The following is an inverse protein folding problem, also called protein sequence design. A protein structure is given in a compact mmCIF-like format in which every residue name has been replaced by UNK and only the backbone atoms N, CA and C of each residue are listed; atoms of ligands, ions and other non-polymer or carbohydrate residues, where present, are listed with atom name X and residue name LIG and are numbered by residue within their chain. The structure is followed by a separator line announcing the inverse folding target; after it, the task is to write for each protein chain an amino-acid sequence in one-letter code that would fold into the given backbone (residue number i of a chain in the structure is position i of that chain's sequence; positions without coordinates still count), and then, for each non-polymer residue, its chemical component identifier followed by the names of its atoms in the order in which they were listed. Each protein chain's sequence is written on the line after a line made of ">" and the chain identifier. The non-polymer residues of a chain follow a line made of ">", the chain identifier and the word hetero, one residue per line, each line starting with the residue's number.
data_IF_664546629605
#
_entry.id   IF_664546629605
#
_cell.length_a   1.000
_cell.length_b   1.000
_cell.length_c   1.000
_cell.angle_alpha   90.00
_cell.angle_beta   90.00
_cell.angle_gamma   90.00
#
_symmetry.space_group_name_H-M   'P 1'
#
loop_
_entity.id
_entity.type
_entity.pdbx_description
1 polymer ?
#
# COMPACT_ATOMS: atom_id res chain seq x y z
N UNK A 1 69.33 4.03 7.11
CA UNK A 1 68.47 4.08 6.71
C UNK A 1 68.03 4.89 5.13
N UNK A 2 67.16 3.82 4.18
CA UNK A 2 67.80 3.91 2.82
C UNK A 2 66.13 4.67 2.30
N UNK A 3 67.19 5.88 1.98
CA UNK A 3 65.71 7.35 1.17
C UNK A 3 64.56 6.85 0.69
N UNK A 4 65.15 5.68 0.11
CA UNK A 4 63.88 4.72 -0.83
C UNK A 4 63.09 4.21 -0.26
N UNK A 5 62.98 3.70 1.06
CA UNK A 5 62.34 2.93 2.10
C UNK A 5 61.37 3.99 2.84
N UNK A 6 61.50 5.20 2.97
CA UNK A 6 61.08 6.66 3.45
C UNK A 6 60.11 7.04 2.50
N UNK A 7 60.28 6.70 1.41
CA UNK A 7 58.96 7.38 0.13
C UNK A 7 58.41 6.21 -0.14
N UNK A 8 58.22 5.19 0.08
CA UNK A 8 57.05 4.30 0.16
C UNK A 8 56.51 4.21 1.35
N UNK A 9 56.88 4.34 2.33
CA UNK A 9 56.10 4.67 3.35
C UNK A 9 55.48 5.57 3.83
N UNK A 10 55.42 7.28 3.14
CA UNK A 10 55.05 8.20 2.86
C UNK A 10 53.88 7.72 2.01
N UNK A 11 54.42 7.31 0.67
CA UNK A 11 53.21 7.03 -0.75
C UNK A 11 52.08 6.33 -0.20
N UNK A 12 52.33 5.27 0.81
CA UNK A 12 51.35 4.29 1.36
C UNK A 12 50.08 4.81 2.59
N UNK A 13 50.85 5.85 3.53
CA UNK A 13 50.19 6.75 4.59
C UNK A 13 49.47 7.51 3.54
N UNK A 14 49.36 7.81 2.46
CA UNK A 14 49.05 8.96 2.06
C UNK A 14 47.57 8.34 1.24
N UNK A 15 47.90 7.20 0.30
CA UNK A 15 46.86 6.58 -0.19
C UNK A 15 45.43 5.86 0.76
N UNK A 16 46.51 5.06 2.03
CA UNK A 16 45.10 4.64 2.96
C UNK A 16 43.92 5.97 3.63
N UNK A 17 44.91 7.48 4.02
CA UNK A 17 44.29 8.60 3.77
C UNK A 17 43.30 9.15 3.39
N UNK A 18 43.74 8.64 1.89
CA UNK A 18 42.73 9.25 0.73
C UNK A 18 41.72 8.44 0.56
N UNK A 19 41.74 6.69 0.64
CA UNK A 19 40.63 5.80 0.85
C UNK A 19 39.61 6.09 1.72
N UNK A 20 40.39 5.95 3.14
CA UNK A 20 39.59 6.31 4.31
C UNK A 20 38.42 7.78 4.38
N UNK A 21 39.17 8.82 4.22
CA UNK A 21 38.43 10.44 3.66
C UNK A 21 37.42 10.06 2.49
N UNK A 22 37.32 9.21 1.70
CA UNK A 22 36.52 9.40 0.46
C UNK A 22 35.44 7.80 0.93
N UNK A 23 35.68 7.23 1.89
CA UNK A 23 34.65 6.31 2.48
C UNK A 23 33.60 7.02 3.52
N UNK A 24 34.30 8.02 4.07
CA UNK A 24 33.69 8.99 5.31
C UNK A 24 32.62 9.73 4.72
N UNK A 25 33.38 10.84 3.49
CA UNK A 25 32.62 11.85 2.54
C UNK A 25 31.06 11.05 1.85
N UNK A 26 31.10 9.51 1.44
CA UNK A 26 30.09 8.96 0.94
C UNK A 26 29.18 9.01 1.98
N UNK A 27 29.37 8.30 3.21
CA UNK A 27 28.62 8.10 4.22
C UNK A 27 27.78 8.81 4.62
N UNK A 28 28.62 10.33 4.68
CA UNK A 28 28.00 11.79 5.08
C UNK A 28 26.89 11.79 4.07
N UNK A 29 27.27 11.61 3.06
CA UNK A 29 26.20 12.31 1.71
C UNK A 29 24.80 11.38 2.32
N UNK A 30 25.26 10.10 1.82
CA UNK A 30 24.04 9.22 2.66
C UNK A 30 22.88 9.47 3.17
N UNK A 31 23.92 10.10 4.75
CA UNK A 31 23.16 9.83 5.92
C UNK A 31 22.46 11.04 6.04
N UNK A 32 23.28 12.60 5.05
CA UNK A 32 22.15 13.77 4.54
C UNK A 32 20.88 13.39 3.75
N UNK A 33 21.41 12.76 2.61
CA UNK A 33 20.23 12.39 1.57
C UNK A 33 18.95 11.61 2.56
N UNK A 34 19.22 10.13 3.13
CA UNK A 34 18.47 9.73 3.72
C UNK A 34 17.44 10.67 5.01
N UNK A 35 17.75 11.89 5.78
CA UNK A 35 17.71 13.08 6.44
C UNK A 35 17.02 13.67 5.74
N UNK A 36 16.95 14.34 4.40
CA UNK A 36 15.82 14.72 3.68
C UNK A 36 14.54 14.28 3.61
N UNK A 37 14.32 12.62 3.31
CA UNK A 37 13.70 12.17 2.93
C UNK A 37 12.54 12.21 4.56
N UNK A 38 13.24 11.89 5.00
CA UNK A 38 12.29 12.05 6.92
C UNK A 38 11.89 13.11 6.88
N UNK A 39 11.92 14.63 6.33
CA UNK A 39 10.98 15.36 5.95
C UNK A 39 9.45 15.39 5.24
N UNK A 40 8.43 15.07 5.96
CA UNK A 40 7.15 15.27 4.90
C UNK A 40 6.88 16.07 3.71
N UNK A 41 7.47 17.32 4.03
CA UNK A 41 7.07 17.86 2.83
C UNK A 41 7.63 17.30 1.85
N UNK A 42 9.48 17.25 2.00
CA UNK A 42 10.73 16.85 0.80
C UNK A 42 9.91 16.01 0.22
N UNK A 43 9.72 14.77 1.70
CA UNK A 43 8.81 13.07 0.45
C UNK A 43 7.23 13.59 -0.24
N UNK A 44 7.08 14.36 0.28
CA UNK A 44 5.71 14.61 -0.54
C UNK A 44 6.22 15.45 -1.82
N UNK A 45 6.77 16.55 -1.79
CA UNK A 45 7.17 17.24 -3.15
C UNK A 45 7.63 16.05 -4.34
N UNK A 46 8.88 15.35 -3.86
CA UNK A 46 9.81 14.38 -4.50
C UNK A 46 9.15 13.21 -4.80
N UNK A 47 8.74 12.78 -3.94
CA UNK A 47 7.71 11.33 -3.98
C UNK A 47 6.69 11.09 -3.66
N UNK A 48 5.16 11.89 -4.20
CA UNK A 48 3.98 12.22 -3.61
C UNK A 48 3.52 10.93 -3.43
N UNK A 49 3.86 9.71 -4.89
CA UNK A 49 3.00 8.56 -4.33
C UNK A 49 3.87 7.60 -3.07
N UNK A 50 4.60 8.06 -2.53
CA UNK A 50 5.92 7.66 -1.84
C UNK A 50 6.16 5.95 -2.50
N UNK A 51 6.75 6.05 -3.74
CA UNK A 51 7.08 5.00 -4.55
C UNK A 51 8.47 4.26 -4.02
N UNK A 52 9.23 5.07 -3.19
CA UNK A 52 10.33 4.53 -2.45
C UNK A 52 9.82 3.11 -1.07
N UNK A 53 8.75 3.58 -0.55
CA UNK A 53 8.57 3.11 0.41
C UNK A 53 8.67 1.28 0.12
N UNK A 54 8.34 0.71 -0.63
CA UNK A 54 8.29 -0.65 -0.93
C UNK A 54 9.33 -0.98 -2.35
N UNK A 55 10.41 -0.50 -2.31
CA UNK A 55 11.37 -0.30 -3.43
C UNK A 55 12.45 -1.28 -3.09
N UNK A 56 12.38 -1.33 -1.94
CA UNK A 56 13.99 -2.12 -1.51
C UNK A 56 12.99 -3.51 -1.09
N UNK A 57 11.72 -3.78 -0.45
CA UNK A 57 10.99 -4.69 -0.33
C UNK A 57 10.56 -5.76 -1.74
N UNK A 58 10.41 -4.69 -2.88
CA UNK A 58 10.28 -5.40 -4.13
C UNK A 58 11.37 -5.94 -4.83
N UNK A 59 11.95 -5.39 -4.53
CA UNK A 59 13.97 -5.31 -5.46
C UNK A 59 14.05 -7.13 -5.10
N UNK A 60 13.81 -7.26 -4.09
CA UNK A 60 14.64 -8.58 -3.05
C UNK A 60 13.08 -9.79 -2.83
N UNK A 61 12.02 -9.26 -3.52
CA UNK A 61 10.63 -10.24 -3.57
C UNK A 61 11.11 -11.22 -5.08
N UNK A 62 11.38 -12.47 -4.69
CA UNK A 62 11.86 -13.26 -6.23
C UNK A 62 10.59 -13.26 -6.80
N UNK A 63 11.07 -13.83 -8.28
CA UNK A 63 9.72 -13.85 -9.40
C UNK A 63 8.84 -15.26 -8.74
N UNK A 64 7.61 -14.87 -8.80
CA UNK A 64 6.74 -16.31 -8.26
C UNK A 64 7.30 -17.77 -8.81
N UNK A 65 7.30 -18.74 -7.77
CA UNK A 65 7.71 -19.91 -8.27
C UNK A 65 6.49 -20.38 -9.30
N UNK A 66 6.75 -21.13 -10.23
CA UNK A 66 5.96 -22.06 -11.17
C UNK A 66 4.60 -23.07 -10.54
N UNK A 67 3.55 -22.71 -10.48
CA UNK A 67 2.06 -22.80 -9.80
C UNK A 67 2.16 -22.14 -8.70
N UNK A 68 2.76 -20.65 -7.79
CA UNK A 68 2.50 -19.65 -6.95
C UNK A 68 1.67 -18.82 -7.44
N UNK A 69 0.50 -18.70 -6.95
CA UNK A 69 -0.32 -17.57 -7.21
C UNK A 69 -0.03 -16.66 -6.02
N UNK A 70 0.85 -15.26 -6.91
CA UNK A 70 0.88 -14.49 -5.54
C UNK A 70 -0.29 -13.14 -5.57
N UNK A 71 -0.52 -12.66 -4.56
CA UNK A 71 -1.98 -12.04 -3.57
C UNK A 71 -1.02 -10.94 -3.39
N UNK A 72 -1.51 -10.02 -3.78
CA UNK A 72 -1.30 -8.28 -3.31
C UNK A 72 -2.63 -7.78 -3.36
N UNK A 73 -2.47 -6.69 -1.83
CA UNK A 73 -3.25 -6.52 -1.15
C UNK A 73 -2.45 -5.17 -1.35
N UNK A 74 -3.31 -3.89 -2.11
CA UNK A 74 -3.02 -3.09 -2.81
C UNK A 74 -4.26 -1.82 -1.61
N UNK A 75 -3.51 -1.05 -0.88
CA UNK A 75 -4.51 -0.31 0.25
C UNK A 75 -3.92 0.93 0.94
N UNK A 76 -4.63 1.19 1.41
CA UNK A 76 -4.11 2.68 2.80
C UNK A 76 -3.42 1.97 4.14
N UNK A 77 -3.71 2.72 5.05
CA UNK A 77 -3.01 2.39 6.50
C UNK A 77 -4.18 0.73 7.15
N UNK A 78 -5.84 1.12 6.35
CA UNK A 78 -5.88 -0.59 6.95
C UNK A 78 -5.32 -1.39 6.32
N UNK A 79 -4.87 -1.60 5.15
CA UNK A 79 -4.33 -2.47 4.57
C UNK A 79 -2.95 -2.70 5.14
N UNK A 80 -2.10 -1.68 5.57
CA UNK A 80 -0.46 -1.57 5.98
C UNK A 80 -0.68 -2.45 7.06
N UNK A 81 -1.39 -1.55 8.23
CA UNK A 81 -1.81 -1.92 9.84
C UNK A 81 -2.22 -3.46 9.94
N UNK A 82 -2.83 -4.30 9.10
CA UNK A 82 -2.91 -5.84 8.92
C UNK A 82 -1.70 -6.22 9.39
N UNK A 83 -1.03 -6.05 8.68
CA UNK A 83 0.25 -7.42 8.84
C UNK A 83 1.12 -6.89 10.25
N UNK A 84 0.64 -5.53 10.22
CA UNK A 84 1.57 -5.91 12.35
C UNK A 84 0.42 -6.20 13.38
N UNK A 85 -0.96 -6.23 13.27
CA UNK A 85 -2.14 -7.05 13.81
C UNK A 85 -1.95 -8.46 13.38
N UNK A 86 -1.78 -9.05 12.37
CA UNK A 86 -1.68 -10.33 11.92
C UNK A 86 -0.52 -11.00 11.06
N UNK A 87 0.62 -10.95 11.30
CA UNK A 87 1.81 -11.22 10.20
C UNK A 87 1.38 -12.44 9.70
N UNK A 88 1.09 -14.12 10.74
CA UNK A 88 0.43 -14.95 10.22
C UNK A 88 -0.24 -14.83 8.67
N UNK A 89 -1.34 -14.51 8.39
CA UNK A 89 -2.21 -14.06 7.17
C UNK A 89 -1.21 -13.36 6.19
N UNK A 90 0.18 -12.20 6.40
CA UNK A 90 0.88 -12.16 5.10
C UNK A 90 2.15 -12.88 4.94
N UNK A 91 1.81 -14.45 4.83
CA UNK A 91 2.83 -15.55 4.82
C UNK A 91 2.77 -16.29 3.35
N UNK A 92 3.92 -16.03 3.07
CA UNK A 92 3.54 -17.08 1.47
C UNK A 92 3.78 -16.09 0.63
N UNK A 93 2.67 -16.60 -0.25
CA UNK A 93 2.38 -15.97 -1.66
C UNK A 93 1.54 -14.66 -1.11
N UNK A 94 0.79 -14.00 -0.02
CA UNK A 94 0.48 -13.20 0.08
C UNK A 94 1.05 -11.94 0.50
N UNK A 95 1.21 -10.50 -0.21
CA UNK A 95 1.98 -9.25 -0.03
C UNK A 95 1.36 -8.34 0.24
N UNK A 96 1.80 -7.63 1.36
CA UNK A 96 0.96 -6.36 2.05
C UNK A 96 1.68 -4.84 0.85
N UNK A 97 0.85 -4.34 0.35
CA UNK A 97 1.10 -2.90 -0.28
C UNK A 97 0.83 -2.26 0.29
N UNK A 98 0.07 -1.68 1.54
CA UNK A 98 -1.15 -0.86 2.36
C UNK A 98 -0.15 0.14 2.04
N UNK A 99 -0.22 1.85 1.90
CA UNK A 99 0.69 2.61 2.66
C UNK A 99 -0.59 4.01 3.48
N UNK A 100 -0.16 3.67 4.67
CA UNK A 100 -1.18 4.90 5.35
C UNK A 100 -1.32 6.69 4.68
N UNK A 101 -2.97 6.94 4.86
CA UNK A 101 -2.90 7.97 4.15
C UNK A 101 -3.50 8.24 2.97
N UNK A 102 -3.04 7.49 2.50
CA UNK A 102 -2.68 7.14 0.56
C UNK A 102 -4.26 7.28 -0.06
N UNK A 103 -4.77 7.87 -0.91
CA UNK A 103 -6.04 8.45 -1.41
C UNK A 103 -5.38 7.72 -2.92
N UNK A 104 -6.65 7.20 -3.50
CA UNK A 104 -6.47 6.77 -4.94
C UNK A 104 -5.99 7.44 -6.43
N UNK A 105 -5.51 8.06 -6.04
CA UNK A 105 -4.95 8.83 -7.15
C UNK A 105 -2.91 8.70 -6.84
N UNK A 106 -2.25 8.42 -6.04
CA UNK A 106 -1.58 8.08 -5.16
C UNK A 106 -1.35 6.87 -5.79
N UNK A 107 -1.87 6.17 -5.17
CA UNK A 107 -2.41 4.04 -5.21
C UNK A 107 -1.93 3.87 -7.31
N UNK A 108 -2.84 4.78 -7.44
CA UNK A 108 -2.95 4.56 -9.03
C UNK A 108 -1.24 4.73 -9.79
N UNK A 109 -0.46 6.21 -9.46
CA UNK A 109 0.77 6.17 -9.83
C UNK A 109 1.63 5.09 -9.51
N UNK A 110 1.74 4.20 -8.56
CA UNK A 110 2.67 3.57 -7.56
C UNK A 110 2.13 1.86 -8.59
N UNK A 111 0.92 1.78 -8.50
CA UNK A 111 0.24 0.41 -9.10
C UNK A 111 0.87 -0.47 -9.49
N UNK A 112 1.69 0.11 -10.90
CA UNK A 112 2.97 -0.82 -11.65
C UNK A 112 4.21 -1.21 -10.85
N UNK A 113 4.48 -0.51 -9.66
CA UNK A 113 5.74 -0.58 -9.19
C UNK A 113 5.33 -1.92 -7.66
N UNK A 114 4.03 -1.66 -7.40
CA UNK A 114 3.54 -2.57 -6.11
C UNK A 114 2.73 -3.50 -6.57
N UNK A 115 2.13 -3.83 -8.01
CA UNK A 115 1.38 -4.83 -8.55
C UNK A 115 1.65 -5.25 -9.61
N UNK A 116 2.26 -4.85 -10.31
CA UNK A 116 2.32 -5.61 -11.85
C UNK A 116 3.74 -5.96 -12.00
N UNK A 117 4.63 -5.04 -11.88
CA UNK A 117 6.18 -5.70 -11.68
C UNK A 117 6.59 -7.20 -10.50
N UNK A 118 5.53 -7.06 -9.71
CA UNK A 118 5.31 -8.07 -9.07
C UNK A 118 5.03 -9.43 -9.68
N UNK A 119 4.28 -9.56 -10.22
CA UNK A 119 3.40 -10.44 -11.10
C UNK A 119 2.48 -10.76 -10.10
N UNK A 120 1.48 -10.15 -9.85
CA UNK A 120 0.42 -10.84 -8.86
C UNK A 120 -0.47 -11.50 -10.10
N UNK A 121 -0.24 -12.63 -9.31
CA UNK A 121 -1.50 -13.48 -10.11
C UNK A 121 -3.30 -12.96 -9.64
N UNK A 122 -3.38 -12.33 -8.22
CA UNK A 122 -4.93 -11.43 -7.84
C UNK A 122 -4.13 -10.25 -7.63
N UNK A 123 -4.80 -9.04 -7.86
CA UNK A 123 -5.49 -7.89 -6.68
C UNK A 123 -6.20 -7.78 -5.85
N UNK A 124 -5.85 -7.37 -4.29
CA UNK A 124 -7.44 -6.64 -4.00
C UNK A 124 -7.13 -5.60 -3.67
N UNK A 125 -7.89 -4.67 -4.02
CA UNK A 125 -7.92 -3.50 -3.75
C UNK A 125 -9.07 -3.07 -3.11
N UNK A 126 -7.95 -2.26 -1.92
CA UNK A 126 -9.23 -1.70 -0.80
C UNK A 126 -8.50 -0.10 -0.95
N UNK A 127 -9.47 0.85 -1.34
CA UNK A 127 -9.16 1.93 -1.72
C UNK A 127 -10.61 3.03 -1.59
N UNK A 128 -10.60 4.27 -1.21
CA UNK A 128 -11.42 5.33 -1.12
C UNK A 128 -11.84 6.25 -0.11
N UNK A 129 -11.57 5.62 1.25
CA UNK A 129 -11.71 5.90 2.71
C UNK A 129 -10.85 7.64 2.51
N UNK A 130 -9.82 7.25 2.24
CA UNK A 130 -8.86 8.66 2.77
C UNK A 130 -9.26 9.69 1.70
N UNK A 131 -9.61 9.34 0.42
CA UNK A 131 -10.35 10.47 -0.52
C UNK A 131 -11.21 10.60 -0.02
N UNK A 132 -12.11 10.11 0.65
CA UNK A 132 -13.68 10.79 1.49
C UNK A 132 -13.28 11.64 2.56
N UNK A 133 -11.81 11.28 3.22
CA UNK A 133 -11.28 12.31 4.43
C UNK A 133 -10.76 13.55 3.77
N UNK A 134 -10.64 13.52 2.43
CA UNK A 134 -10.00 14.70 1.27
C UNK A 134 -8.46 14.90 2.42
N UNK A 135 -7.39 13.56 2.08
CA UNK A 135 -6.59 13.53 2.85
C UNK A 135 -5.18 14.57 2.03
N UNK A 136 -5.56 14.39 0.75
CA UNK A 136 -4.52 15.33 -0.25
C UNK A 136 -5.31 16.41 -1.06
N UNK A 137 -6.84 16.60 -0.25
CA UNK A 137 -7.14 17.75 -0.91
C UNK A 137 -8.76 17.62 -1.18
N UNK A 138 -9.82 17.95 -1.54
CA UNK A 138 -10.91 17.87 -2.02
C UNK A 138 -10.82 17.02 -3.41
N UNK A 139 -11.68 15.96 -3.64
CA UNK A 139 -11.89 15.26 -4.80
C UNK A 139 -13.39 14.75 -4.53
N UNK A 140 -13.79 14.93 -5.99
CA UNK A 140 -15.36 13.74 -6.55
C UNK A 140 -14.97 12.74 -6.21
N UNK A 141 -16.64 12.32 -5.59
CA UNK A 141 -16.75 10.74 -5.77
C UNK A 141 -16.23 9.73 -7.07
N UNK A 142 -16.66 10.44 -7.95
CA UNK A 142 -16.37 9.90 -9.49
C UNK A 142 -14.87 9.98 -9.84
N UNK A 143 -13.97 10.40 -9.58
CA UNK A 143 -12.55 10.77 -9.59
C UNK A 143 -12.37 9.42 -8.93
N UNK A 144 -12.75 9.53 -7.23
CA UNK A 144 -12.15 8.64 -6.86
C UNK A 144 -12.15 7.21 -7.20
N UNK A 145 -13.56 7.12 -7.79
CA UNK A 145 -14.29 5.30 -8.45
C UNK A 145 -13.77 5.85 -9.52
N UNK A 146 -13.44 6.94 -10.81
CA UNK A 146 -12.80 6.38 -12.01
C UNK A 146 -10.95 5.64 -11.88
N UNK A 147 -10.33 6.75 -10.62
CA UNK A 147 -8.91 5.61 -10.22
C UNK A 147 -9.36 4.31 -9.60
N UNK A 148 -10.14 3.94 -9.64
CA UNK A 148 -10.03 2.42 -9.32
C UNK A 148 -10.56 1.58 -10.29
N UNK A 149 -11.39 2.28 -10.84
CA UNK A 149 -11.39 1.91 -12.19
C UNK A 149 -10.83 1.65 -12.81
N UNK A 150 -9.12 2.52 -12.92
CA UNK A 150 -8.20 2.87 -13.94
C UNK A 150 -7.02 1.73 -13.22
N UNK A 151 -7.12 1.57 -12.22
CA UNK A 151 -6.38 0.16 -11.19
C UNK A 151 -6.58 -0.88 -11.77
N UNK A 152 -7.88 -1.52 -12.24
CA UNK A 152 -8.98 -2.46 -12.29
C UNK A 152 -8.20 -2.65 -13.67
N UNK A 153 -8.56 -1.49 -14.39
CA UNK A 153 -8.00 -1.96 -15.96
C UNK A 153 -6.45 -2.30 -16.29
N UNK A 154 -5.47 -2.04 -15.78
CA UNK A 154 -4.31 -2.08 -15.56
C UNK A 154 -4.09 -3.44 -15.28
N UNK A 155 -4.93 -3.75 -14.17
CA UNK A 155 -4.84 -5.13 -13.35
C UNK A 155 -5.13 -6.13 -14.71
N UNK A 156 -6.16 -5.91 -15.49
CA UNK A 156 -6.66 -6.98 -16.27
C UNK A 156 -5.96 -6.90 -17.72
N UNK A 157 -5.44 -5.59 -18.24
CA UNK A 157 -4.53 -5.14 -19.03
C UNK A 157 -3.41 -6.53 -19.21
N UNK A 158 -2.71 -6.62 -17.61
CA UNK A 158 -1.49 -7.45 -17.54
C UNK A 158 -1.97 -8.99 -17.16
N UNK A 159 -2.75 -9.42 -17.57
CA UNK A 159 -3.85 -10.51 -16.89
C UNK A 159 -3.72 -11.06 -15.41
N UNK A 160 -3.89 -9.80 -14.82
CA UNK A 160 -3.96 -10.04 -12.94
C UNK A 160 -5.14 -10.11 -13.03
N UNK A 161 -5.94 -10.95 -11.94
CA UNK A 161 -7.33 -11.08 -11.94
C UNK A 161 -7.36 -10.37 -10.25
N UNK A 162 -8.65 -9.63 -10.05
CA UNK A 162 -9.00 -8.44 -9.46
C UNK A 162 -9.89 -9.05 -8.67
N UNK A 163 -9.76 -8.63 -6.92
CA UNK A 163 -10.76 -8.47 -6.35
C UNK A 163 -11.01 -7.53 -5.93
N UNK A 164 -11.74 -6.22 -5.98
CA UNK A 164 -12.73 -4.99 -5.60
C UNK A 164 -13.41 -5.23 -4.14
N UNK A 165 -12.79 -4.55 -3.05
CA UNK A 165 -13.47 -4.95 -1.43
C UNK A 165 -14.21 -3.20 -1.51
N UNK A 166 -15.12 -3.31 -1.06
CA UNK A 166 -16.29 -2.46 -0.13
C UNK A 166 -15.09 -1.46 0.41
N UNK A 167 -15.09 -0.42 0.40
CA UNK A 167 -14.67 0.39 1.70
C UNK A 167 -15.56 0.09 3.05
N UNK A 168 -14.85 0.06 4.21
CA UNK A 168 -15.33 -0.16 5.34
C UNK A 168 -16.49 0.68 5.93
N UNK A 169 -16.95 0.35 6.75
CA UNK A 169 -18.43 1.56 7.40
C UNK A 169 -16.92 2.47 8.50
N UNK A 170 -17.53 3.68 8.03
CA UNK A 170 -17.41 4.89 9.06
C UNK A 170 -18.33 5.76 9.03
N UNK A 171 -18.31 6.39 9.94
CA UNK A 171 -19.66 7.06 10.71
C UNK A 171 -18.89 8.88 10.86
N UNK A 172 -17.39 8.58 11.15
CA UNK A 172 -16.91 9.76 11.67
C UNK A 172 -14.95 10.15 11.39
N UNK A 173 -14.58 10.65 11.56
CA UNK A 173 -12.86 10.90 11.08
C UNK A 173 -12.27 11.64 12.25
N UNK A 174 -11.52 10.83 13.07
CA UNK A 174 -11.30 11.49 14.24
C UNK A 174 -10.33 12.90 13.84
N UNK A 175 -9.19 12.59 12.88
CA UNK A 175 -8.69 13.46 12.06
C UNK A 175 -9.09 14.71 11.64
N UNK A 176 -10.23 14.37 11.00
CA UNK A 176 -11.57 15.14 10.20
C UNK A 176 -12.59 15.49 10.60
N UNK A 177 -13.01 16.00 12.07
CA UNK A 177 -14.29 15.79 12.50
C UNK A 177 -15.39 16.14 11.83
N UNK A 178 -15.14 17.38 10.66
CA UNK A 178 -16.23 18.28 10.07
C UNK A 178 -16.59 17.65 8.49
N UNK A 179 -15.82 16.24 8.57
CA UNK A 179 -16.58 15.22 7.51
C UNK A 179 -17.51 14.32 7.86
N UNK A 180 -18.72 13.93 7.57
CA UNK A 180 -19.37 12.92 7.69
C UNK A 180 -19.21 11.86 6.47
N UNK A 181 -18.77 10.79 6.50
CA UNK A 181 -18.23 10.20 5.18
C UNK A 181 -19.34 9.02 4.95
N UNK A 182 -20.35 8.52 6.22
CA UNK A 182 -21.12 7.69 6.13
C UNK A 182 -21.91 7.26 4.36
N UNK A 183 -22.79 8.08 4.29
CA UNK A 183 -22.98 8.85 2.67
C UNK A 183 -22.30 8.59 1.77
N UNK A 184 -21.05 8.91 1.47
CA UNK A 184 -20.17 8.98 0.52
C UNK A 184 -19.50 7.18 0.53
N UNK A 185 -19.38 6.96 1.44
CA UNK A 185 -18.64 5.45 1.61
C UNK A 185 -20.09 4.84 1.11
N UNK A 186 -21.38 4.60 1.29
CA UNK A 186 -22.21 3.90 0.96
C UNK A 186 -22.27 4.44 -0.59
N UNK A 187 -22.53 5.35 -1.19
CA UNK A 187 -22.19 5.48 -2.61
C UNK A 187 -21.37 5.02 -3.37
N UNK A 188 -19.81 5.53 -2.76
CA UNK A 188 -18.98 4.86 -3.34
C UNK A 188 -18.82 3.35 -3.68
N UNK A 189 -19.62 2.35 -2.35
CA UNK A 189 -19.40 1.28 -2.49
C UNK A 189 -20.39 0.78 -3.26
N UNK A 190 -21.84 1.43 -3.91
CA UNK A 190 -23.03 1.15 -4.81
C UNK A 190 -22.27 1.14 -5.66
N UNK A 191 -21.12 2.15 -6.45
CA UNK A 191 -20.23 2.39 -7.58
C UNK A 191 -19.48 1.30 -8.01
N UNK A 192 -18.96 0.66 -6.82
CA UNK A 192 -17.56 0.04 -6.88
C UNK A 192 -18.45 -1.31 -7.38
N UNK A 193 -19.84 -2.21 -6.50
CA UNK A 193 -20.64 -3.63 -6.93
C UNK A 193 -20.87 -3.11 -8.31
N UNK A 194 -21.68 -2.18 -8.24
CA UNK A 194 -22.32 -2.43 -9.86
C UNK A 194 -21.13 -2.37 -11.02
N UNK A 195 -20.24 -1.51 -10.63
CA UNK A 195 -19.51 -2.08 -11.90
C UNK A 195 -18.82 -3.36 -11.68
N UNK A 196 -18.46 -4.16 -10.47
CA UNK A 196 -17.94 -5.49 -10.84
C UNK A 196 -19.04 -6.68 -11.21
N UNK A 197 -20.31 -6.56 -10.55
CA UNK A 197 -21.35 -7.14 -11.37
C UNK A 197 -21.49 -6.83 -12.85
N UNK A 198 -21.04 -5.78 -13.46
CA UNK A 198 -21.53 -5.51 -14.60
C UNK A 198 -19.98 -6.24 -15.63
N UNK A 199 -18.80 -6.53 -14.52
CA UNK A 199 -17.69 -6.31 -15.44
C UNK A 199 -17.51 -7.79 -15.09
N UNK A 200 -17.86 -8.94 -14.26
CA UNK A 200 -17.92 -10.04 -13.69
C UNK A 200 -16.64 -9.96 -12.65
N UNK A 201 -16.35 -8.89 -12.33
CA UNK A 201 -15.40 -8.78 -11.35
C UNK A 201 -15.57 -9.75 -9.66
N UNK A 202 -14.87 -10.23 -8.94
CA UNK A 202 -15.11 -10.82 -7.57
C UNK A 202 -15.46 -9.36 -7.15
N UNK A 203 -16.09 -9.49 -6.23
CA UNK A 203 -16.91 -8.21 -5.45
C UNK A 203 -16.34 -8.61 -3.89
N UNK A 204 -15.41 -8.06 -2.94
CA UNK A 204 -15.58 -8.25 -1.50
C UNK A 204 -16.13 -7.69 -0.63
N UNK A 205 -17.18 -7.82 -0.12
CA UNK A 205 -17.93 -7.07 0.97
C UNK A 205 -17.51 -7.33 2.12
N UNK A 206 -16.65 -6.35 2.67
CA UNK A 206 -16.50 -5.94 4.00
C UNK A 206 -17.42 -5.08 4.32
N UNK A 207 -18.03 -4.32 4.03
CA UNK A 207 -18.62 -3.31 4.70
C UNK A 207 -19.94 -3.63 5.15
N UNK A 208 -20.81 -4.67 4.48
CA UNK A 208 -21.89 -5.26 5.44
C UNK A 208 -21.57 -6.36 6.76
N UNK A 209 -20.56 -7.00 6.39
CA UNK A 209 -19.47 -7.95 7.49
C UNK A 209 -19.57 -6.94 9.11
N UNK A 210 -19.37 -5.71 8.69
CA UNK A 210 -18.30 -4.95 9.88
C UNK A 210 -19.60 -3.83 10.30
N UNK A 211 -20.54 -3.43 9.56
CA UNK A 211 -21.21 -1.73 9.74
C UNK A 211 -22.48 -2.23 11.04
N UNK A 212 -21.81 -1.54 11.70
CA UNK A 212 -23.05 -1.23 13.17
C UNK A 212 -24.59 -0.63 12.49
N UNK A 213 -25.29 -0.15 13.70
CA UNK A 213 -26.84 0.18 13.59
C UNK A 213 -26.45 1.76 13.03
N UNK A 214 -25.43 2.76 13.48
CA UNK A 214 -24.83 3.89 13.13
C UNK A 214 -23.89 3.61 12.26
N UNK A 215 -24.03 2.82 11.38
CA UNK A 215 -23.37 2.88 9.72
C UNK A 215 -22.13 3.40 9.73
N UNK A 216 -21.33 2.81 10.94
CA UNK A 216 -20.09 3.08 11.20
C UNK A 216 -19.20 1.74 11.93
N UNK A 217 -17.90 1.54 11.91
CA UNK A 217 -17.71 0.57 12.65
C UNK A 217 -17.65 0.52 13.99
N UNK A 218 -18.02 -0.49 14.73
CA UNK A 218 -18.37 -0.91 15.85
C UNK A 218 -17.05 -0.53 16.96
N UNK A 219 -16.89 -0.62 18.51
CA UNK A 219 -16.14 -0.18 19.50
C UNK A 219 -15.01 -1.55 19.44
N UNK A 220 -15.89 -2.96 19.06
CA UNK A 220 -15.50 -3.88 19.39
C UNK A 220 -14.31 -4.74 17.94
N UNK A 221 -14.72 -3.92 16.88
CA UNK A 221 -14.22 -4.30 15.62
C UNK A 221 -12.64 -3.07 15.45
N UNK A 222 -13.09 -1.99 16.07
CA UNK A 222 -12.44 -0.59 15.75
C UNK A 222 -12.43 -0.19 16.93
N UNK A 223 -11.07 0.48 17.88
CA UNK A 223 -10.34 1.47 18.14
C UNK A 223 -10.90 3.36 17.81
N UNK A 224 -10.92 3.37 16.60
CA UNK A 224 -11.23 4.78 16.51
C UNK A 224 -12.35 4.69 15.13
N UNK A 225 -12.97 3.87 15.50
CA UNK A 225 -14.13 3.89 14.44
C UNK A 225 -14.19 4.08 12.71
N UNK A 226 -12.58 3.53 12.47
CA UNK A 226 -11.82 3.62 11.17
C UNK A 226 -10.62 2.40 11.04
N UNK A 227 -10.26 2.24 11.47
CA UNK A 227 -9.01 1.44 11.76
C UNK A 227 -9.56 0.02 12.45
N UNK A 228 -9.40 -1.44 11.91
CA UNK A 228 -9.92 -1.99 11.88
C UNK A 228 -8.89 -2.87 13.37
N UNK A 229 -9.46 -3.21 14.84
CA UNK A 229 -8.00 -4.09 15.73
C UNK A 229 -7.99 -5.92 14.90
N UNK A 230 -7.52 -6.26 16.08
CA UNK A 230 -7.10 -7.75 15.98
C UNK A 230 -8.28 -8.46 15.65
N UNK A 231 -10.02 -7.97 15.97
CA UNK A 231 -10.96 -8.59 16.03
C UNK A 231 -11.79 -8.12 14.63
N UNK A 232 -11.47 -7.16 14.19
CA UNK A 232 -11.70 -6.64 12.88
C UNK A 232 -11.05 -7.01 11.87
N UNK A 233 -9.61 -7.43 11.60
CA UNK A 233 -9.24 -8.26 10.59
C UNK A 233 -9.16 -9.68 10.79
N UNK A 234 -9.93 -10.11 11.77
CA UNK A 234 -10.41 -11.82 11.94
C UNK A 234 -11.66 -11.87 11.04
N UNK A 235 -12.48 -10.55 11.23
CA UNK A 235 -13.58 -10.90 10.47
C UNK A 235 -13.33 -10.62 8.62
N UNK A 236 -11.90 -9.78 8.81
CA UNK A 236 -11.99 -9.61 7.20
C UNK A 236 -11.20 -10.80 6.21
N UNK A 237 -10.64 -11.05 7.30
CA UNK A 237 -9.82 -12.78 6.62
C UNK A 237 -10.34 -13.73 6.15
N UNK A 238 -11.32 -14.20 6.54
CA UNK A 238 -12.14 -15.16 5.98
C UNK A 238 -12.63 -14.88 4.78
N UNK A 239 -12.98 -13.69 4.34
CA UNK A 239 -13.36 -12.69 3.69
C UNK A 239 -13.08 -12.76 2.45
N UNK A 240 -11.75 -12.07 2.72
CA UNK A 240 -10.30 -12.30 1.59
C UNK A 240 -9.91 -13.27 0.72
N UNK A 241 -9.92 -14.37 1.80
CA UNK A 241 -9.69 -15.97 1.38
C UNK A 241 -10.72 -16.66 0.15
N UNK A 242 -11.64 -16.30 0.66
CA UNK A 242 -12.94 -16.86 -0.04
C UNK A 242 -12.68 -15.55 -1.49
N UNK A 243 -12.94 -14.62 -1.57
CA UNK A 243 -12.83 -13.94 -2.81
C UNK A 243 -11.70 -13.98 -3.49
N UNK A 244 -10.54 -14.21 -2.77
CA UNK A 244 -9.12 -14.56 -3.72
C UNK A 244 -9.44 -16.12 -4.20
N UNK A 245 -10.51 -16.87 -3.87
CA UNK A 245 -10.80 -18.10 -3.92
C UNK A 245 -11.51 -18.28 -5.15
N UNK A 246 -12.26 -17.80 -5.14
CA UNK A 246 -13.29 -16.88 -6.18
C UNK A 246 -12.51 -16.76 -7.50
N UNK A 247 -12.13 -15.68 -7.00
CA UNK A 247 -11.17 -15.17 -8.63
C UNK A 247 -10.11 -15.85 -8.86
N UNK A 248 -9.24 -16.74 -8.24
CA UNK A 248 -8.76 -17.55 -9.11
C UNK A 248 -9.35 -18.67 -9.64
N UNK A 249 -11.08 -18.91 -9.35
CA UNK A 249 -11.37 -20.12 -10.03
C UNK A 249 -12.51 -19.33 -11.31
N UNK A 250 -12.25 -18.33 -11.25
CA UNK A 250 -12.86 -17.55 -12.62
C UNK A 250 -12.01 -17.67 -13.90
N UNK A 251 -12.19 -18.54 -14.93
CA UNK A 251 -12.05 -18.38 -16.40
C UNK A 251 -11.35 -17.56 -17.00
#
# INVERSE_FOLDING_TARGET
>A
MNKKVLTILFALAAFTAQAQQTTTTQDDKAAQEAKKWQDPEYSFHNDWANLRKYESENSKLPPPAVGENRIVFMGNSITEFWKGYNPTFFTGSYVNRGISGQTTPQMLVRFREDVINLKAAVVVILAGINDIAQNTGPIKLEDTFGNIVSMIELARAEHIKVVVSSVLPANHFPWRPAIIPTEKIIQLNQMLKDFADKNHLVYLDYYSAMVDDQKGLPPSLSADGVHPNLAGYKVMEPLAKNAITDALSQK
#
